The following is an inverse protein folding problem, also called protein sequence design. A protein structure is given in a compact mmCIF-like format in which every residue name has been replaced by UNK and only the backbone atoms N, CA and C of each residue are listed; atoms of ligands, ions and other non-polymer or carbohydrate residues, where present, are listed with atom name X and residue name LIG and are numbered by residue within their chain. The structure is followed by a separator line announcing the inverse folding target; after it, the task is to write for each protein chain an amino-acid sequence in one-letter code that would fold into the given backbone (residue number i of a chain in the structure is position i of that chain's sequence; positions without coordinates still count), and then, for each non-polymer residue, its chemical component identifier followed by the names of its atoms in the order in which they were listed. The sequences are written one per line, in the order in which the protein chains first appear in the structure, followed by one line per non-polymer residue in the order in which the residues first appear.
data_IF_526016560744
#
_entry.id   IF_526016560744
#
_cell.length_a   1.000
_cell.length_b   1.000
_cell.length_c   1.000
_cell.angle_alpha   90.00
_cell.angle_beta   90.00
_cell.angle_gamma   90.00
#
_symmetry.space_group_name_H-M   'P 1'
#
loop_
_entity.id
_entity.type
_entity.pdbx_description
1 polymer ?
#
# COMPACT_ATOMS: atom_id res chain seq x y z
N UNK A 1 -25.01 25.43 -55.19
CA UNK A 1 -25.40 25.29 -54.19
C UNK A 1 -24.49 24.30 -52.94
N UNK A 2 -23.37 25.66 -52.19
CA UNK A 2 -21.92 24.69 -51.57
C UNK A 2 -22.43 24.40 -49.69
N UNK A 3 -22.56 23.20 -49.51
CA UNK A 3 -22.62 22.78 -48.07
C UNK A 3 -21.05 22.84 -47.48
N UNK A 4 -21.69 23.87 -46.13
CA UNK A 4 -20.74 24.35 -45.79
C UNK A 4 -20.42 23.44 -44.57
N UNK A 5 -19.91 22.02 -44.54
CA UNK A 5 -19.76 21.25 -43.40
C UNK A 5 -18.84 21.86 -41.97
N UNK A 6 -19.69 21.68 -41.01
CA UNK A 6 -18.94 22.59 -39.64
C UNK A 6 -18.30 21.60 -39.12
N UNK A 7 -16.96 22.26 -38.74
CA UNK A 7 -15.98 21.74 -37.74
C UNK A 7 -15.80 22.37 -36.40
N UNK A 8 -16.35 21.51 -35.83
CA UNK A 8 -16.37 21.98 -34.59
C UNK A 8 -16.86 20.74 -33.06
N UNK A 9 -15.87 19.89 -32.89
CA UNK A 9 -15.44 19.08 -31.65
C UNK A 9 -14.74 18.25 -31.87
N UNK A 10 -13.28 19.08 -31.52
CA UNK A 10 -12.10 17.82 -31.39
C UNK A 10 -10.95 18.72 -30.04
N UNK A 11 -11.54 19.72 -29.56
CA UNK A 11 -10.90 20.69 -28.76
C UNK A 11 -11.45 20.46 -27.06
N UNK A 12 -12.34 19.90 -26.81
CA UNK A 12 -13.09 19.88 -25.37
C UNK A 12 -12.03 18.34 -24.58
N UNK A 13 -11.88 17.26 -25.33
CA UNK A 13 -11.47 15.93 -24.55
C UNK A 13 -9.56 16.42 -24.12
N UNK A 14 -8.73 17.38 -24.74
CA UNK A 14 -7.40 17.05 -24.08
C UNK A 14 -7.07 18.07 -22.61
N UNK A 15 -7.70 18.86 -22.26
CA UNK A 15 -8.03 19.99 -21.39
C UNK A 15 -8.50 18.88 -19.60
N UNK A 16 -8.83 17.82 -19.82
CA UNK A 16 -8.98 16.64 -18.46
C UNK A 16 -7.91 16.32 -18.10
N UNK A 17 -7.01 15.81 -18.91
CA UNK A 17 -5.96 15.11 -18.55
C UNK A 17 -4.92 15.49 -18.27
N UNK A 18 -4.89 16.65 -18.40
CA UNK A 18 -3.58 17.92 -18.14
C UNK A 18 -3.52 18.40 -16.59
N UNK A 19 -4.94 18.79 -15.70
CA UNK A 19 -4.97 19.22 -14.79
C UNK A 19 -5.45 17.87 -13.39
N UNK A 20 -5.22 16.89 -13.55
CA UNK A 20 -4.91 15.64 -13.15
C UNK A 20 -3.72 15.51 -13.07
N UNK A 21 -2.68 15.66 -13.31
CA UNK A 21 -0.94 15.51 -13.13
C UNK A 21 -0.93 16.54 -12.54
N UNK A 22 -1.07 17.82 -12.77
CA UNK A 22 -0.54 19.10 -12.03
C UNK A 22 -0.93 18.84 -10.40
N UNK A 23 -1.91 18.73 -9.97
CA UNK A 23 -2.30 18.16 -8.83
C UNK A 23 -1.26 17.86 -7.89
N UNK A 24 -0.76 16.15 -8.58
CA UNK A 24 0.01 15.49 -7.98
C UNK A 24 1.31 16.09 -7.77
N UNK A 25 1.52 16.76 -8.99
CA UNK A 25 3.63 17.44 -9.30
C UNK A 25 3.30 18.11 -8.33
N UNK A 26 2.66 19.22 -7.99
CA UNK A 26 2.04 20.56 -7.19
C UNK A 26 2.52 20.07 -5.57
N UNK A 27 2.28 18.87 -5.37
CA UNK A 27 2.87 18.16 -4.04
C UNK A 27 3.82 17.90 -3.73
N UNK A 28 4.72 17.49 -4.72
CA UNK A 28 6.05 16.88 -4.51
C UNK A 28 7.03 18.30 -4.27
N UNK A 29 6.47 19.52 -5.09
CA UNK A 29 7.34 20.53 -4.79
C UNK A 29 7.53 21.46 -2.91
N UNK A 30 6.23 21.09 -2.05
CA UNK A 30 6.57 21.20 -1.09
C UNK A 30 6.80 20.85 0.18
N UNK A 31 7.43 19.73 -0.30
CA UNK A 31 7.79 18.90 0.90
C UNK A 31 9.47 19.65 1.13
N UNK A 32 9.08 20.20 2.21
CA UNK A 32 10.79 21.41 2.78
C UNK A 32 11.15 20.09 3.50
N UNK A 33 12.46 19.34 3.56
CA UNK A 33 12.95 17.70 3.68
C UNK A 33 13.92 18.97 4.92
N UNK A 34 14.32 20.45 4.85
CA UNK A 34 15.22 20.80 5.88
C UNK A 34 14.76 21.28 7.34
N UNK A 35 13.16 21.12 7.28
CA UNK A 35 13.00 21.28 8.72
C UNK A 35 11.91 20.20 9.21
N UNK A 36 12.44 19.20 8.44
CA UNK A 36 11.92 17.69 8.70
C UNK A 36 13.18 17.23 9.97
N UNK A 37 12.23 16.37 10.72
CA UNK A 37 13.35 15.22 11.28
C UNK A 37 14.17 14.25 10.68
N UNK A 38 15.47 14.13 10.93
CA UNK A 38 15.90 13.34 10.44
C UNK A 38 15.12 11.92 9.26
N UNK A 39 14.72 11.40 10.70
CA UNK A 39 13.97 10.13 10.46
C UNK A 39 13.50 9.83 9.20
N UNK A 40 11.95 11.07 8.71
CA UNK A 40 11.29 11.79 8.07
C UNK A 40 11.97 11.59 6.96
N UNK A 41 13.23 12.51 6.45
CA UNK A 41 13.99 12.45 5.54
C UNK A 41 14.59 11.08 5.23
N UNK A 42 14.99 10.13 5.81
CA UNK A 42 15.25 8.96 5.35
C UNK A 42 13.79 7.91 4.95
N UNK A 43 12.88 7.99 5.53
CA UNK A 43 11.62 7.36 4.97
C UNK A 43 11.00 7.94 3.94
N UNK A 44 11.33 9.03 3.63
CA UNK A 44 10.82 10.22 2.19
C UNK A 44 11.61 8.99 0.91
N UNK A 45 12.86 8.71 1.88
CA UNK A 45 14.11 8.14 0.23
C UNK A 45 13.41 7.00 -0.30
N UNK A 46 12.65 6.54 0.28
CA UNK A 46 12.19 4.87 -0.31
C UNK A 46 10.79 5.06 0.03
N UNK A 47 9.59 5.90 0.58
CA UNK A 47 8.51 5.83 0.47
C UNK A 47 7.87 7.29 -0.42
N UNK A 48 8.62 7.38 -0.64
CA UNK A 48 8.20 9.40 -1.25
C UNK A 48 7.59 10.24 -0.52
N UNK A 49 7.95 11.69 -1.11
CA UNK A 49 7.35 12.49 -0.52
C UNK A 49 6.25 12.43 0.04
N UNK A 50 5.70 12.84 1.91
CA UNK A 50 4.56 12.58 2.22
C UNK A 50 3.64 10.93 1.99
N UNK A 51 4.90 10.21 2.13
CA UNK A 51 4.35 8.42 1.60
C UNK A 51 3.51 8.36 0.86
N UNK A 52 3.82 8.91 -0.46
CA UNK A 52 2.73 8.49 -1.44
C UNK A 52 3.14 6.61 -2.20
N UNK A 53 4.48 6.73 -1.35
CA UNK A 53 4.65 5.19 -2.51
C UNK A 53 6.03 5.47 -3.55
N UNK A 54 6.61 4.70 -3.83
CA UNK A 54 7.68 4.34 -5.24
C UNK A 54 8.22 3.12 -5.17
N UNK A 55 7.19 2.31 -5.95
CA UNK A 55 7.46 1.54 -6.27
C UNK A 55 8.17 0.88 -7.34
N UNK A 56 9.54 1.58 -7.27
CA UNK A 56 10.76 1.78 -7.99
C UNK A 56 11.35 0.96 -7.14
N UNK A 57 11.99 1.10 -5.78
CA UNK A 57 12.53 1.03 -4.68
C UNK A 57 12.36 -0.14 -3.67
N UNK A 58 10.28 -0.82 -4.33
CA UNK A 58 9.51 -1.01 -3.84
C UNK A 58 9.14 -0.44 -2.11
N UNK A 59 9.11 0.56 -2.01
CA UNK A 59 8.65 1.51 -0.85
C UNK A 59 6.83 2.14 -1.08
N UNK A 60 6.29 0.85 -0.22
CA UNK A 60 5.09 0.73 -0.17
C UNK A 60 4.36 2.28 0.01
N UNK A 61 3.27 3.20 0.05
CA UNK A 61 2.30 4.03 0.16
C UNK A 61 1.93 4.16 1.66
N UNK A 62 2.33 4.94 2.74
CA UNK A 62 2.26 5.31 3.65
C UNK A 62 1.00 6.72 4.34
N UNK A 63 0.74 6.91 3.57
CA UNK A 63 0.16 7.79 3.59
C UNK A 63 -1.33 6.95 3.31
N UNK A 64 -2.19 7.46 4.65
CA UNK A 64 -3.97 6.99 4.76
C UNK A 64 -3.76 5.18 5.42
N UNK A 65 -2.54 4.51 5.72
CA UNK A 65 -2.20 3.69 6.78
C UNK A 65 -3.05 4.04 8.21
N UNK A 66 -3.80 3.28 8.47
CA UNK A 66 -4.22 3.56 10.08
C UNK A 66 -3.04 3.58 11.12
N UNK A 67 -3.04 4.51 11.88
CA UNK A 67 -2.08 4.57 12.72
C UNK A 67 -1.41 3.45 13.54
N UNK A 68 -2.52 2.65 14.44
CA UNK A 68 -2.50 1.36 14.68
C UNK A 68 -1.66 0.58 13.86
N UNK A 69 -2.37 0.00 12.95
CA UNK A 69 -1.53 -0.77 11.91
C UNK A 69 -0.34 -0.02 11.39
N UNK A 70 0.21 0.48 11.12
CA UNK A 70 1.43 1.55 11.05
C UNK A 70 2.55 1.36 12.20
N UNK A 71 2.30 1.44 13.34
CA UNK A 71 2.93 1.26 14.25
C UNK A 71 3.07 -0.70 14.49
N UNK A 72 2.30 -1.11 14.71
CA UNK A 72 2.18 -2.47 14.67
C UNK A 72 3.56 -3.36 13.45
N UNK A 73 3.40 -2.43 12.54
CA UNK A 73 4.24 -3.07 11.13
C UNK A 73 5.71 -2.30 11.31
N UNK A 74 6.12 -1.41 12.02
CA UNK A 74 7.45 -0.78 12.66
C UNK A 74 7.68 -1.76 13.54
N UNK A 75 6.58 -1.69 14.47
CA UNK A 75 7.77 -3.12 15.68
C UNK A 75 7.84 -4.17 15.21
N UNK A 76 6.78 -4.89 14.28
CA UNK A 76 7.08 -6.16 13.46
C UNK A 76 8.52 -6.23 13.30
N UNK A 77 8.89 -5.46 12.25
CA UNK A 77 9.84 -4.86 11.61
C UNK A 77 10.95 -4.88 12.53
N UNK A 78 11.35 -4.11 13.59
CA UNK A 78 12.03 -3.62 14.93
C UNK A 78 12.55 -5.20 15.46
N UNK A 79 11.07 -5.79 15.62
CA UNK A 79 11.49 -7.03 16.74
C UNK A 79 11.35 -8.33 15.43
N UNK A 80 12.13 -8.21 14.03
CA UNK A 80 12.34 -9.55 13.00
C UNK A 80 11.37 -10.47 13.37
N UNK A 81 9.94 -10.16 13.36
CA UNK A 81 8.94 -10.93 12.74
C UNK A 81 8.66 -10.75 11.04
N UNK A 82 9.04 -9.36 10.29
CA UNK A 82 9.13 -9.03 9.15
C UNK A 82 10.57 -8.64 8.72
N UNK A 83 10.95 -8.78 7.48
CA UNK A 83 11.94 -8.15 7.19
C UNK A 83 13.30 -9.27 6.79
N UNK A 84 13.33 -10.74 7.35
CA UNK A 84 14.27 -11.68 7.44
C UNK A 84 14.71 -12.39 5.97
N UNK A 85 14.08 -12.22 5.15
CA UNK A 85 13.86 -12.74 4.02
C UNK A 85 15.35 -12.50 2.84
N UNK A 86 16.31 -13.34 3.33
CA UNK A 86 17.73 -12.79 2.21
C UNK A 86 17.26 -12.34 1.14
N UNK A 87 16.04 -12.93 0.63
CA UNK A 87 16.19 -12.87 -1.17
C UNK A 87 15.55 -11.23 -1.09
N UNK A 88 14.85 -10.60 -0.27
CA UNK A 88 13.62 -9.62 -0.35
C UNK A 88 14.59 -8.15 0.05
N UNK A 89 15.37 -7.86 -0.40
CA UNK A 89 15.71 -6.59 -0.40
C UNK A 89 14.83 -5.49 0.73
N UNK A 90 14.23 -5.28 0.01
CA UNK A 90 13.23 -4.15 0.40
C UNK A 90 12.90 -4.57 2.06
N UNK A 91 12.59 -5.87 2.23
CA UNK A 91 12.17 -5.71 3.84
C UNK A 91 13.12 -5.86 4.54
N UNK A 92 14.52 -6.09 4.22
CA UNK A 92 15.30 -6.19 4.61
C UNK A 92 15.95 -4.35 5.13
N UNK A 93 15.99 -4.15 4.26
CA UNK A 93 15.89 -2.70 4.14
C UNK A 93 15.14 -1.86 5.27
N UNK A 94 14.01 -2.20 5.05
CA UNK A 94 12.92 -1.76 6.06
C UNK A 94 13.30 -2.47 7.25
N UNK A 95 13.67 -3.26 7.64
CA UNK A 95 13.99 -3.98 9.13
C UNK A 95 15.34 -3.01 9.68
N UNK A 96 16.11 -2.73 8.62
CA UNK A 96 17.47 -2.05 9.14
C UNK A 96 17.05 -0.65 9.56
N UNK A 97 16.34 -0.10 8.79
CA UNK A 97 15.87 1.19 8.87
C UNK A 97 15.26 2.02 10.11
N UNK A 98 14.51 0.57 11.32
CA UNK A 98 13.76 0.51 12.66
C UNK A 98 14.23 -0.08 13.57
N UNK A 99 15.58 -1.01 12.49
CA UNK A 99 16.38 -1.37 14.19
C UNK A 99 16.52 -0.79 15.33
N UNK A 100 16.98 0.36 15.42
CA UNK A 100 17.21 1.15 16.38
C UNK A 100 16.01 2.15 16.82
N UNK A 101 14.91 2.50 16.75
CA UNK A 101 13.61 2.77 16.82
C UNK A 101 13.36 2.86 18.17
N UNK A 102 13.30 3.75 19.44
CA UNK A 102 12.66 3.54 20.74
C UNK A 102 10.81 3.61 20.29
N UNK A 103 10.45 2.96 21.35
CA UNK A 103 8.91 3.00 21.31
C UNK A 103 8.27 4.40 20.62
N UNK A 104 8.94 5.60 21.51
CA UNK A 104 8.81 6.85 21.57
C UNK A 104 9.05 7.73 20.25
N UNK A 105 10.53 6.91 19.40
CA UNK A 105 10.36 7.62 17.98
C UNK A 105 9.48 6.60 16.83
N UNK A 106 9.30 5.51 17.42
CA UNK A 106 7.94 4.53 16.45
C UNK A 106 6.67 5.42 16.30
N UNK A 107 5.96 6.20 17.74
CA UNK A 107 5.06 6.94 18.11
C UNK A 107 5.16 8.29 17.42
N UNK A 108 6.26 8.82 17.69
CA UNK A 108 6.56 10.37 16.89
C UNK A 108 6.09 9.99 15.25
N UNK A 109 6.56 9.12 14.65
CA UNK A 109 6.99 8.85 13.30
C UNK A 109 5.47 8.68 12.92
N UNK A 110 4.88 7.41 13.72
CA UNK A 110 2.87 7.34 13.38
C UNK A 110 2.60 8.44 13.63
N UNK A 111 2.55 9.27 14.32
CA UNK A 111 1.73 10.61 14.63
C UNK A 111 1.76 11.62 13.49
N UNK A 112 3.21 11.71 13.09
CA UNK A 112 3.60 12.56 11.71
C UNK A 112 2.65 12.27 10.54
N UNK A 113 3.34 10.73 10.33
CA UNK A 113 2.82 10.56 8.87
C UNK A 113 1.22 10.21 8.78
N UNK A 114 0.52 10.09 10.32
CA UNK A 114 -1.02 10.07 10.12
C UNK A 114 -1.66 11.07 9.47
N UNK A 115 -0.43 12.21 9.37
CA UNK A 115 -1.80 13.71 9.27
C UNK A 115 -0.71 13.88 7.51
N UNK A 116 -0.41 12.86 7.06
CA UNK A 116 -0.01 13.20 5.26
C UNK A 116 -1.27 12.47 4.96
N UNK A 117 -1.53 13.03 3.70
CA UNK A 117 -2.90 13.09 2.61
C UNK A 117 -2.95 11.66 1.91
N UNK A 118 -3.75 11.01 1.98
CA UNK A 118 -3.57 9.74 0.94
C UNK A 118 -3.88 9.90 -0.70
N UNK A 119 -3.06 9.49 -1.11
CA UNK A 119 -2.96 9.36 -2.30
C UNK A 119 -3.53 7.83 -3.00
N UNK A 120 -4.71 8.44 -4.37
CA UNK A 120 -5.55 7.18 -4.84
C UNK A 120 -4.90 6.10 -5.42
N UNK A 121 -3.46 5.05 -5.01
CA UNK A 121 -2.36 4.72 -5.85
C UNK A 121 -2.85 3.95 -7.35
N UNK A 122 -2.20 4.37 -8.12
CA UNK A 122 -2.52 3.99 -9.73
C UNK A 122 -2.52 2.06 -9.06
N UNK A 123 -3.27 1.77 -10.47
CA UNK A 123 -3.70 0.30 -10.50
C UNK A 123 -2.77 -0.24 -11.62
N UNK A 124 -2.45 -1.45 -11.08
CA UNK A 124 -1.10 -2.04 -11.77
C UNK A 124 -1.56 -3.80 -12.33
N UNK A 125 -2.15 -3.97 -11.24
CA UNK A 125 -2.33 -5.39 -11.56
C UNK A 125 -3.95 -5.40 -12.57
N UNK A 126 -4.06 -6.47 -13.31
CA UNK A 126 -5.05 -7.15 -13.90
C UNK A 126 -5.50 -8.41 -13.80
N UNK A 127 -6.96 -8.49 -13.56
CA UNK A 127 -7.33 -9.84 -13.20
C UNK A 127 -8.49 -9.85 -13.23
N UNK A 128 -9.25 -11.05 -13.09
CA UNK A 128 -10.77 -11.02 -13.08
C UNK A 128 -11.45 -11.12 -11.86
N UNK A 129 -12.15 -9.84 -12.25
CA UNK A 129 -12.79 -9.16 -10.75
C UNK A 129 -13.82 -9.94 -10.14
N UNK A 130 -14.67 -10.86 -11.32
CA UNK A 130 -15.36 -11.58 -11.17
C UNK A 130 -14.88 -13.16 -10.21
N UNK A 131 -13.92 -13.30 -10.66
CA UNK A 131 -13.11 -14.53 -9.78
C UNK A 131 -12.78 -14.02 -8.66
N UNK A 132 -12.02 -13.05 -8.95
CA UNK A 132 -12.23 -12.32 -7.49
C UNK A 132 -12.71 -11.60 -6.40
N UNK A 133 -13.75 -11.61 -6.83
CA UNK A 133 -15.33 -11.50 -5.90
C UNK A 133 -15.20 -12.74 -5.43
N UNK A 134 -15.27 -14.07 -5.76
CA UNK A 134 -15.36 -15.19 -5.09
C UNK A 134 -14.45 -15.71 -3.75
N UNK A 135 -12.85 -15.06 -4.34
CA UNK A 135 -11.64 -15.55 -3.87
C UNK A 135 -12.14 -15.04 -2.35
N UNK A 136 -12.27 -13.11 -2.63
CA UNK A 136 -12.54 -11.97 -1.63
C UNK A 136 -12.98 -12.63 -0.45
N UNK A 137 -14.37 -13.84 -0.69
CA UNK A 137 -15.20 -14.16 0.37
C UNK A 137 -14.53 -14.63 1.67
N UNK A 138 -13.18 -15.19 1.99
CA UNK A 138 -12.58 -15.49 2.92
C UNK A 138 -11.42 -14.71 3.43
N UNK A 139 -11.38 -13.23 2.84
CA UNK A 139 -10.80 -12.41 3.03
C UNK A 139 -11.49 -11.45 3.98
N UNK A 140 -12.99 -11.44 3.18
CA UNK A 140 -13.92 -10.77 3.92
C UNK A 140 -14.31 -10.72 5.61
N UNK A 141 -14.09 -11.95 6.11
CA UNK A 141 -14.47 -11.93 7.41
C UNK A 141 -13.68 -11.36 8.45
N UNK A 142 -11.94 -10.93 8.15
CA UNK A 142 -11.43 -10.59 8.71
C UNK A 142 -11.25 -8.60 7.98
N UNK A 143 -11.16 -8.25 6.95
CA UNK A 143 -10.78 -7.23 6.98
C UNK A 143 -12.16 -6.72 5.94
N UNK A 144 -13.37 -6.60 6.27
CA UNK A 144 -14.37 -6.17 6.15
C UNK A 144 -15.00 -6.35 4.87
N UNK A 145 -16.30 -6.37 4.02
CA UNK A 145 -16.34 -6.71 2.68
C UNK A 145 -16.68 -5.71 1.92
N UNK A 146 -16.03 -4.80 2.12
CA UNK A 146 -15.35 -3.27 0.94
C UNK A 146 -14.12 -3.24 1.70
N UNK A 147 -13.37 -4.15 2.06
CA UNK A 147 -12.01 -4.07 2.71
C UNK A 147 -11.71 -2.60 3.16
N UNK A 148 -12.76 -2.45 3.57
CA UNK A 148 -12.92 -1.16 4.86
C UNK A 148 -11.64 -1.32 6.44
N UNK A 149 -11.60 -2.74 6.89
CA UNK A 149 -10.30 -3.48 7.60
C UNK A 149 -11.22 -3.31 8.77
N UNK A 150 -10.82 -3.94 10.28
CA UNK A 150 -10.85 -3.90 11.43
C UNK A 150 -10.00 -4.43 12.51
N UNK A 151 -9.92 -3.20 13.21
CA UNK A 151 -8.77 -2.82 14.15
C UNK A 151 -8.88 -4.39 15.05
N UNK A 152 -10.09 -4.59 15.60
CA UNK A 152 -10.48 -5.34 16.38
C UNK A 152 -9.62 -6.71 16.47
N UNK A 153 -9.55 -7.17 14.89
CA UNK A 153 -9.15 -8.42 14.09
C UNK A 153 -7.68 -7.87 14.12
N UNK A 154 -7.38 -6.56 14.09
CA UNK A 154 -5.77 -6.63 13.34
C UNK A 154 -5.66 -6.42 11.89
N UNK A 155 -6.75 -6.59 11.54
CA UNK A 155 -7.10 -6.64 9.72
C UNK A 155 -6.79 -5.04 9.27
N UNK A 156 -6.12 -4.81 8.68
CA UNK A 156 -5.99 -3.44 7.89
C UNK A 156 -6.81 -3.34 7.05
N UNK A 157 -7.38 -1.53 6.43
CA UNK A 157 -7.87 -2.06 5.26
C UNK A 157 -7.46 -1.98 4.29
N UNK A 158 -7.77 -2.46 2.73
CA UNK A 158 -7.48 -3.33 1.72
C UNK A 158 -7.26 -2.30 0.71
N UNK A 159 -8.66 -1.37 0.77
CA UNK A 159 -8.83 -0.36 -0.27
C UNK A 159 -7.80 0.80 0.06
N UNK A 160 -7.43 1.60 -1.24
CA UNK A 160 -6.53 2.59 -1.06
C UNK A 160 -5.11 1.93 -1.16
N UNK A 161 -5.05 1.30 -1.28
CA UNK A 161 -3.47 0.29 -1.00
C UNK A 161 -2.44 0.07 -2.48
N UNK A 162 -1.32 0.56 -2.34
CA UNK A 162 -0.75 -0.32 -3.86
C UNK A 162 -0.59 -1.34 -3.77
N UNK A 163 -1.52 -1.83 -5.02
CA UNK A 163 -1.81 -3.39 -5.78
C UNK A 163 -0.79 -4.21 -5.74
N UNK A 164 0.13 -3.40 -6.36
CA UNK A 164 1.76 -4.11 -6.01
C UNK A 164 2.30 -4.65 -5.36
N UNK A 165 1.91 -3.94 -4.35
CA UNK A 165 2.75 -4.17 -3.01
C UNK A 165 2.02 -5.05 -1.98
N UNK A 166 0.53 -5.14 -2.48
CA UNK A 166 -0.45 -6.03 -1.65
C UNK A 166 -0.02 -7.60 -2.38
N UNK A 167 0.17 -7.46 -3.86
CA UNK A 167 0.34 -8.99 -4.31
C UNK A 167 2.24 -9.73 -3.57
N UNK A 168 2.82 -8.73 -3.26
CA UNK A 168 4.10 -9.04 -3.11
C UNK A 168 4.09 -9.32 -1.46
N UNK A 169 2.66 -8.90 -0.43
CA UNK A 169 2.64 -9.22 0.53
C UNK A 169 2.12 -10.64 0.72
N UNK A 170 0.95 -10.79 -0.09
CA UNK A 170 0.19 -12.20 -0.17
C UNK A 170 1.41 -13.37 -0.84
N UNK A 171 2.07 -13.06 -1.69
CA UNK A 171 3.25 -13.93 -1.83
C UNK A 171 3.93 -14.28 -0.78
N UNK A 172 4.79 -13.22 0.22
CA UNK A 172 5.61 -13.41 1.22
C UNK A 172 4.32 -14.09 2.53
N UNK A 173 3.41 -13.70 2.62
CA UNK A 173 2.40 -14.93 3.32
C UNK A 173 2.24 -16.48 2.84
N UNK A 174 2.42 -16.64 1.50
CA UNK A 174 2.05 -17.93 1.07
C UNK A 174 3.39 -18.69 1.23
N UNK A 175 4.35 -17.93 1.07
CA UNK A 175 5.79 -18.20 1.46
C UNK A 175 6.22 -18.83 2.69
N UNK A 176 5.92 -18.31 3.65
CA UNK A 176 5.65 -17.85 5.35
C UNK A 176 7.03 -16.98 5.38
N UNK A 177 7.82 -16.15 4.96
CA UNK A 177 8.30 -15.23 4.67
C UNK A 177 7.64 -14.07 5.30
N UNK A 178 6.60 -13.89 5.52
CA UNK A 178 6.09 -13.09 6.35
C UNK A 178 5.03 -13.81 7.30
N UNK A 179 4.61 -13.94 8.34
CA UNK A 179 3.81 -14.74 9.24
C UNK A 179 4.65 -16.22 9.59
N UNK A 180 5.93 -16.03 9.19
CA UNK A 180 5.80 -17.47 9.84
C UNK A 180 6.91 -17.30 11.35
N UNK A 181 6.99 -16.44 11.92
CA UNK A 181 7.14 -16.18 13.11
C UNK A 181 6.57 -16.35 14.61
N UNK A 182 6.53 -17.43 15.26
CA UNK A 182 5.67 -17.82 16.12
C UNK A 182 5.36 -16.72 17.23
N UNK A 183 5.80 -15.76 17.55
CA UNK A 183 5.25 -14.53 18.04
C UNK A 183 4.18 -13.55 17.44
N UNK A 184 4.29 -13.83 15.82
CA UNK A 184 3.68 -12.49 14.84
C UNK A 184 2.41 -13.18 14.82
N UNK A 185 1.63 -13.35 15.77
CA UNK A 185 -0.19 -13.74 16.07
C UNK A 185 -0.86 -13.62 14.76
N UNK A 186 -0.91 -12.07 14.26
CA UNK A 186 -1.47 -11.29 13.03
C UNK A 186 -0.81 -11.75 11.81
N UNK A 187 0.62 -11.93 11.97
CA UNK A 187 1.33 -12.52 10.54
C UNK A 187 0.56 -13.82 10.83
N UNK A 188 0.41 -14.72 11.37
CA UNK A 188 -0.03 -16.25 11.37
C UNK A 188 -1.27 -16.08 10.83
N UNK A 189 -2.28 -15.31 11.88
CA UNK A 189 -3.63 -15.45 11.18
C UNK A 189 -3.99 -14.93 9.75
N UNK A 190 -3.04 -13.94 9.06
CA UNK A 190 -2.67 -13.66 7.91
C UNK A 190 -2.11 -14.68 6.66
N UNK A 191 -1.37 -15.11 7.39
CA UNK A 191 -0.67 -16.47 6.65
C UNK A 191 -1.72 -17.62 6.18
N UNK A 192 -2.40 -18.19 7.40
CA UNK A 192 -3.52 -18.97 7.38
C UNK A 192 -4.95 -18.10 6.36
N UNK A 193 -5.14 -17.04 6.13
CA UNK A 193 -5.48 -16.52 5.39
C UNK A 193 -5.61 -16.98 3.86
N UNK A 194 -4.23 -16.45 3.50
CA UNK A 194 -3.72 -16.55 2.09
C UNK A 194 -3.78 -18.15 1.49
N UNK A 195 -4.34 -18.93 2.31
CA UNK A 195 -4.12 -20.53 2.16
C UNK A 195 -5.58 -20.68 1.12
N UNK A 196 -6.57 -19.81 0.96
CA UNK A 196 -7.55 -19.97 -0.28
C UNK A 196 -7.02 -19.80 -1.63
N UNK A 197 -5.75 -18.71 -1.57
CA UNK A 197 -5.10 -18.45 -2.79
C UNK A 197 -3.93 -19.58 -3.47
N UNK A 198 -4.36 -19.98 -4.70
CA UNK A 198 -3.54 -21.20 -5.21
C UNK A 198 -2.80 -20.91 -6.13
N UNK A 199 -2.82 -19.60 -6.65
CA UNK A 199 -1.96 -19.53 -7.78
C UNK A 199 -1.75 -17.55 -7.96
N UNK A 200 -0.83 -17.54 -8.61
CA UNK A 200 -0.87 -15.89 -8.44
C UNK A 200 -1.50 -15.46 -9.47
N UNK A 201 -2.24 -16.13 -10.31
CA UNK A 201 -3.95 -15.79 -10.78
C UNK A 201 -5.00 -15.31 -9.66
N UNK A 202 -5.01 -15.92 -8.74
CA UNK A 202 -6.05 -16.17 -8.09
C UNK A 202 -5.67 -14.88 -7.02
N UNK A 203 -4.39 -14.28 -6.89
CA UNK A 203 -3.91 -13.19 -5.84
C UNK A 203 -4.09 -12.03 -7.51
N UNK A 204 -3.65 -12.00 -8.58
CA UNK A 204 -4.41 -10.88 -9.43
C UNK A 204 -5.32 -10.78 -9.24
N UNK A 205 -6.55 -11.72 -9.93
CA UNK A 205 -7.64 -11.70 -9.40
C UNK A 205 -8.43 -10.97 -8.16
N UNK A 206 -7.60 -11.42 -7.22
CA UNK A 206 -8.32 -10.78 -5.81
C UNK A 206 -8.13 -9.48 -5.53
N UNK A 207 -7.11 -8.80 -6.09
CA UNK A 207 -6.58 -7.63 -5.96
C UNK A 207 -7.48 -6.81 -7.56
N UNK A 208 -7.69 -7.30 -8.40
CA UNK A 208 -8.33 -6.75 -9.05
C UNK A 208 -10.08 -6.14 -8.56
N UNK A 209 -10.25 -7.56 -8.06
CA UNK A 209 -11.76 -7.31 -7.12
C UNK A 209 -11.53 -6.29 -6.29
N UNK A 210 -10.98 -5.69 -5.08
CA UNK A 210 -10.34 -4.99 -4.27
C UNK A 210 -10.25 -3.95 -4.90
N UNK A 211 -9.47 -3.67 -6.06
CA UNK A 211 -9.09 -2.49 -6.76
C UNK A 211 -10.70 -1.67 -7.22
N UNK A 212 -12.18 -2.50 -7.07
CA UNK A 212 -13.09 -1.98 -7.55
C UNK A 212 -14.12 -1.56 -6.68
N UNK A 213 -13.39 -1.85 -5.47
CA UNK A 213 -13.86 -1.27 -3.70
C UNK A 213 -13.50 0.07 -3.69
N UNK A 214 -12.60 0.88 -4.21
CA UNK A 214 -12.02 2.68 -4.03
C UNK A 214 -13.43 3.46 -4.92
#
# INVERSE_FOLDING_TARGET
MKKLISSFSLALVLSVATQQQSASAQQYDKLDLNNQPLSNKVCATCHGGYGVGNPIVGGPSLAGLEPWYLKRQLESFRAKYRGNNKNYVPGNEMQASVARLSDTEIEGLVSYIANWKPVVPEQSISGDANNGSALYASCAACHGINGEGNELLGAPALVGRDDWYMARQLKLFMSGDRGGNPDDVYGQQMRAGVQALNSEQDINDVLAYINTMN
#
